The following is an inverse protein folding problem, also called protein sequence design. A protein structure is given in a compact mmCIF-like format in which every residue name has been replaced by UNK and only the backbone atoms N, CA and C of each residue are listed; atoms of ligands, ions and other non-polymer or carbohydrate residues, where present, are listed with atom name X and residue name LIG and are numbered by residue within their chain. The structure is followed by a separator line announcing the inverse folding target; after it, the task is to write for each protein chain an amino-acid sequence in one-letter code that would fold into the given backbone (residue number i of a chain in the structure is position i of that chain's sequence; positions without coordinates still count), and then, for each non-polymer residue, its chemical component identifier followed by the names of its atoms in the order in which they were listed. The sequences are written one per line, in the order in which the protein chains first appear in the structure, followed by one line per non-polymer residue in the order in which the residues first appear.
data_IF_546901140260
#
_entry.id   IF_546901140260
#
_cell.length_a   1.000
_cell.length_b   1.000
_cell.length_c   1.000
_cell.angle_alpha   90.00
_cell.angle_beta   90.00
_cell.angle_gamma   90.00
#
_symmetry.space_group_name_H-M   'P 1'
#
loop_
_entity.id
_entity.type
_entity.pdbx_description
1 polymer ?
#
# COMPACT_ATOMS: atom_id res chain seq x y z
N UNK A 1 18.41 12.21 -4.27
CA UNK A 1 18.16 11.28 -3.75
C UNK A 1 19.45 10.60 -4.63
N UNK A 2 20.70 10.62 -4.39
CA UNK A 2 21.64 9.60 -4.75
C UNK A 2 21.56 7.92 -4.52
N UNK A 3 22.64 7.17 -5.75
CA UNK A 3 22.13 5.39 -5.40
C UNK A 3 22.98 5.22 -4.40
N UNK A 4 23.77 5.44 -3.76
CA UNK A 4 24.07 5.58 -2.45
C UNK A 4 23.69 5.42 -1.29
N UNK A 5 22.40 6.63 -0.95
CA UNK A 5 21.48 6.16 -0.12
C UNK A 5 20.18 4.80 0.18
N UNK A 6 20.16 4.18 -0.86
CA UNK A 6 19.14 2.91 -1.02
C UNK A 6 20.18 1.46 -0.99
N UNK A 7 21.88 1.42 -0.60
CA UNK A 7 21.95 0.70 -0.65
C UNK A 7 22.37 -0.47 -1.42
N UNK A 8 23.21 -1.38 -2.20
CA UNK A 8 23.69 -1.98 -3.09
C UNK A 8 22.60 -2.61 -4.00
N UNK A 9 22.18 -2.15 -4.82
CA UNK A 9 20.71 -2.47 -5.17
C UNK A 9 20.94 -4.28 -5.76
N UNK A 10 19.90 -4.74 -5.92
CA UNK A 10 19.97 -6.65 -6.29
C UNK A 10 20.93 -6.33 -7.79
N UNK A 11 21.51 -7.29 -8.03
CA UNK A 11 22.31 -7.40 -9.30
C UNK A 11 20.87 -7.76 -9.77
N UNK A 12 21.13 -7.50 -11.58
CA UNK A 12 20.07 -7.61 -12.36
C UNK A 12 20.07 -9.20 -12.84
N UNK A 13 18.91 -9.61 -13.21
CA UNK A 13 18.42 -10.79 -13.19
C UNK A 13 19.47 -10.87 -14.67
N UNK A 14 20.05 -11.90 -14.29
CA UNK A 14 21.24 -12.66 -15.72
C UNK A 14 20.74 -13.84 -16.47
N UNK A 15 19.41 -14.28 -15.92
CA UNK A 15 19.01 -15.21 -16.58
C UNK A 15 17.47 -15.61 -16.97
N UNK A 16 17.00 -16.34 -17.64
CA UNK A 16 15.43 -17.14 -17.19
C UNK A 16 14.61 -17.21 -16.29
N UNK A 17 13.83 -16.80 -15.43
CA UNK A 17 13.06 -17.78 -14.86
C UNK A 17 11.90 -18.51 -14.99
N UNK A 18 11.43 -19.67 -14.66
CA UNK A 18 10.46 -20.22 -14.76
C UNK A 18 10.04 -20.26 -13.36
N UNK A 19 8.46 -19.66 -13.25
CA UNK A 19 8.14 -19.44 -11.90
C UNK A 19 6.59 -19.36 -12.34
N UNK A 20 5.57 -19.65 -11.11
CA UNK A 20 4.16 -19.89 -11.41
C UNK A 20 3.34 -18.21 -11.21
N UNK A 21 4.00 -17.46 -10.20
CA UNK A 21 3.86 -15.70 -10.59
C UNK A 21 4.91 -15.20 -10.96
N UNK A 22 4.67 -14.36 -12.16
CA UNK A 22 5.87 -13.13 -12.10
C UNK A 22 4.98 -11.79 -11.85
N UNK A 23 5.63 -11.08 -10.94
CA UNK A 23 5.10 -9.10 -10.66
C UNK A 23 5.87 -8.55 -10.93
N UNK A 24 5.54 -7.44 -11.66
CA UNK A 24 6.46 -6.34 -12.45
C UNK A 24 6.22 -4.98 -11.19
N UNK A 25 6.64 -4.83 -10.72
CA UNK A 25 7.09 -3.82 -9.42
C UNK A 25 6.91 -3.79 -8.10
N UNK A 26 8.09 -3.74 -7.49
CA UNK A 26 8.44 -4.23 -6.14
C UNK A 26 7.82 -3.24 -5.24
N UNK A 27 6.72 -2.18 -5.25
CA UNK A 27 5.98 -1.23 -4.18
C UNK A 27 5.34 -1.95 -3.26
N UNK A 28 4.18 -1.51 -2.55
CA UNK A 28 3.39 -1.58 -1.58
C UNK A 28 2.61 -2.42 -1.95
N UNK A 29 1.77 -2.52 -3.34
CA UNK A 29 1.36 -2.99 -4.42
C UNK A 29 1.79 -3.95 -4.52
N UNK A 30 2.71 -4.77 -5.18
CA UNK A 30 3.45 -5.85 -5.47
C UNK A 30 4.05 -7.02 -4.59
N UNK A 31 4.81 -6.03 -3.72
CA UNK A 31 5.21 -7.23 -2.01
C UNK A 31 4.19 -7.27 -1.72
N UNK A 32 2.43 -7.09 -1.18
CA UNK A 32 1.40 -7.23 -0.77
C UNK A 32 1.09 -8.34 -1.66
N UNK A 33 0.79 -8.23 -2.92
CA UNK A 33 0.09 -9.42 -3.59
C UNK A 33 1.17 -10.99 -3.37
N UNK A 34 2.38 -10.37 -3.18
CA UNK A 34 3.43 -11.32 -3.17
C UNK A 34 3.38 -12.10 -1.72
N UNK A 35 3.26 -11.48 -0.96
CA UNK A 35 2.98 -11.50 0.44
C UNK A 35 2.23 -12.58 0.50
N UNK A 36 0.59 -12.21 -0.07
CA UNK A 36 -0.33 -13.21 0.13
C UNK A 36 -0.52 -13.86 -0.73
N UNK A 37 -0.31 -13.84 -1.81
CA UNK A 37 -0.03 -15.32 -2.33
C UNK A 37 0.97 -16.39 -1.66
N UNK A 38 1.66 -16.06 -1.14
CA UNK A 38 2.80 -17.11 -0.76
C UNK A 38 2.53 -17.46 1.16
N UNK A 39 1.03 -16.26 1.47
CA UNK A 39 0.23 -16.97 2.40
C UNK A 39 -0.14 -17.80 2.12
N UNK A 40 -1.29 -17.79 1.01
CA UNK A 40 -2.33 -18.79 0.77
C UNK A 40 -1.58 -20.25 0.05
N UNK A 41 -0.47 -19.96 -0.45
CA UNK A 41 0.00 -21.44 -1.40
C UNK A 41 1.26 -20.82 -1.15
N UNK A 42 2.46 -21.45 -0.17
CA UNK A 42 3.55 -21.36 0.61
C UNK A 42 4.48 -22.13 -0.67
N UNK A 43 3.80 -23.09 -1.81
CA UNK A 43 4.60 -23.88 -2.63
C UNK A 43 4.72 -23.02 -3.94
N UNK A 44 3.73 -21.64 -4.28
CA UNK A 44 4.12 -20.85 -5.33
C UNK A 44 5.67 -20.47 -5.43
N UNK A 45 6.40 -20.74 -6.80
CA UNK A 45 7.19 -20.01 -7.06
C UNK A 45 6.74 -18.18 -7.31
N UNK A 46 7.00 -17.75 -6.57
CA UNK A 46 6.73 -16.07 -7.25
C UNK A 46 7.97 -15.28 -7.21
N UNK A 47 8.53 -14.82 -8.34
CA UNK A 47 9.35 -13.67 -8.92
C UNK A 47 8.28 -12.13 -8.69
N UNK A 48 9.20 -11.76 -8.12
CA UNK A 48 9.05 -9.90 -7.54
C UNK A 48 10.26 -8.79 -8.78
N UNK A 49 9.81 -8.48 -9.63
CA UNK A 49 10.48 -8.09 -10.74
C UNK A 49 10.75 -6.23 -10.26
N UNK A 50 12.05 -5.66 -10.06
CA UNK A 50 11.88 -4.08 -10.12
C UNK A 50 13.31 -3.76 -10.89
N UNK A 51 12.33 -2.52 -11.27
CA UNK A 51 13.54 -1.71 -12.54
C UNK A 51 14.76 -0.99 -11.62
N UNK A 52 14.68 -0.51 -10.27
CA UNK A 52 15.51 0.05 -9.48
C UNK A 52 15.93 -0.61 -8.08
N UNK A 53 15.12 -0.58 -7.04
CA UNK A 53 15.55 -1.17 -5.97
C UNK A 53 13.88 -1.20 -5.45
N UNK A 54 13.50 -1.98 -4.49
CA UNK A 54 12.56 -2.52 -3.42
C UNK A 54 12.33 -0.98 -2.50
N UNK A 55 10.83 -0.66 -2.99
CA UNK A 55 10.03 0.75 -2.56
C UNK A 55 10.78 1.76 -3.84
N UNK A 56 11.08 1.91 -4.58
CA UNK A 56 11.94 3.14 -5.21
C UNK A 56 10.66 4.06 -5.75
N UNK A 57 9.71 3.55 -6.26
CA UNK A 57 8.52 4.32 -6.70
C UNK A 57 8.07 5.14 -6.03
N UNK A 58 6.72 5.09 -5.77
CA UNK A 58 5.34 6.12 -4.57
C UNK A 58 5.53 5.58 -3.19
N UNK A 59 5.50 4.22 -3.31
CA UNK A 59 5.76 3.41 -1.34
C UNK A 59 6.53 3.66 -1.03
N UNK A 60 7.85 4.19 -1.63
CA UNK A 60 9.08 4.10 -0.43
C UNK A 60 9.19 5.87 -0.64
N UNK A 61 8.61 6.64 -1.20
CA UNK A 61 8.87 7.90 -1.04
C UNK A 61 7.51 9.11 -0.83
N UNK A 62 6.72 8.13 -0.37
CA UNK A 62 5.19 8.82 0.38
C UNK A 62 5.41 9.16 2.31
N UNK A 63 4.68 10.30 2.44
CA UNK A 63 4.91 10.58 3.81
C UNK A 63 4.45 9.60 5.02
N UNK A 64 4.17 8.08 4.84
CA UNK A 64 4.36 7.19 5.75
C UNK A 64 2.93 6.91 5.82
N UNK A 65 1.85 8.00 5.56
CA UNK A 65 0.57 8.16 6.10
C UNK A 65 -0.35 6.98 5.83
N UNK A 66 -0.23 5.70 6.67
CA UNK A 66 -1.73 4.63 6.43
C UNK A 66 -2.79 5.30 6.74
N UNK A 67 -3.78 5.56 5.63
CA UNK A 67 -5.01 6.26 5.85
C UNK A 67 -6.11 5.68 4.70
N UNK A 68 -7.24 5.49 5.44
CA UNK A 68 -8.44 4.88 4.54
C UNK A 68 -8.80 6.15 4.01
N UNK A 69 -8.15 7.57 3.48
CA UNK A 69 -8.88 8.67 3.26
C UNK A 69 -9.38 8.66 1.53
N UNK A 70 -10.74 8.90 1.04
CA UNK A 70 -11.27 9.08 -0.22
C UNK A 70 -10.43 10.54 -0.74
N UNK A 71 -9.84 10.28 -1.88
CA UNK A 71 -9.56 11.28 -2.75
C UNK A 71 -10.85 12.55 -3.13
N UNK A 72 -11.78 12.28 -2.78
CA UNK A 72 -13.08 12.94 -2.98
C UNK A 72 -14.41 12.44 -1.85
N UNK A 73 -14.99 13.32 -1.47
CA UNK A 73 -16.24 13.58 -0.69
C UNK A 73 -17.16 11.86 -0.63
N UNK A 74 -17.39 11.71 -0.37
CA UNK A 74 -18.48 10.19 -0.48
C UNK A 74 -19.58 10.34 -1.17
N UNK A 75 -20.16 11.13 -1.20
CA UNK A 75 -20.95 11.72 -2.61
C UNK A 75 -20.87 11.85 -3.63
N UNK A 76 -19.25 12.45 -4.17
CA UNK A 76 -18.88 12.43 -5.83
C UNK A 76 -18.62 11.26 -5.46
N UNK A 77 -18.00 9.88 -5.11
CA UNK A 77 -17.88 9.22 -5.25
C UNK A 77 -18.96 7.89 -5.44
N UNK A 78 -20.13 8.40 -4.95
CA UNK A 78 -21.30 7.57 -4.77
C UNK A 78 -22.05 8.06 -6.51
N UNK A 79 -21.37 9.25 -6.51
CA UNK A 79 -22.18 9.90 -8.05
C UNK A 79 -21.39 9.15 -9.19
N UNK A 80 -20.45 8.30 -8.84
CA UNK A 80 -20.05 7.46 -9.94
C UNK A 80 -19.92 5.84 -10.04
N UNK A 81 -20.85 5.77 -8.85
CA UNK A 81 -21.27 4.24 -9.00
C UNK A 81 -22.57 3.86 -8.17
N UNK A 82 -22.64 4.09 -6.55
CA UNK A 82 -23.96 4.09 -5.77
C UNK A 82 -23.58 4.38 -4.56
N UNK A 83 -24.49 5.18 -3.95
CA UNK A 83 -24.34 5.05 -2.55
C UNK A 83 -23.48 3.95 -1.56
N UNK A 84 -24.31 2.61 -1.99
CA UNK A 84 -23.77 0.95 -0.94
C UNK A 84 -22.66 1.11 -2.19
N UNK A 85 -22.46 0.94 -3.19
CA UNK A 85 -20.40 1.07 -3.63
C UNK A 85 -19.76 1.72 -2.80
N UNK A 86 -19.85 3.15 -2.16
CA UNK A 86 -19.29 4.23 -1.87
C UNK A 86 -19.10 3.51 -0.46
N UNK A 87 -20.64 3.45 0.09
CA UNK A 87 -19.69 2.97 1.16
C UNK A 87 -19.12 1.42 1.78
N UNK A 88 -19.45 0.84 0.81
CA UNK A 88 -18.50 -0.49 1.03
C UNK A 88 -16.93 -0.13 0.82
N UNK A 89 -16.56 0.62 -0.08
CA UNK A 89 -15.31 1.10 -0.92
C UNK A 89 -14.98 1.64 0.53
N UNK A 90 -15.23 2.76 1.08
CA UNK A 90 -15.07 2.88 2.41
C UNK A 90 -14.79 2.12 3.53
N UNK A 91 -15.55 0.98 4.19
CA UNK A 91 -15.62 -0.25 4.66
C UNK A 91 -14.00 -0.93 4.42
N UNK A 92 -14.20 -1.01 3.18
CA UNK A 92 -12.91 -2.07 2.54
C UNK A 92 -11.54 -0.99 2.97
N UNK A 93 -11.71 0.15 2.67
CA UNK A 93 -10.51 1.15 3.07
C UNK A 93 -9.95 0.89 4.71
N UNK A 94 -11.24 1.40 5.45
CA UNK A 94 -10.87 1.06 6.49
C UNK A 94 -10.12 -0.09 7.03
N UNK A 95 -10.93 -1.35 6.32
CA UNK A 95 -10.25 -2.86 6.84
C UNK A 95 -9.10 -2.76 6.72
N UNK A 96 -8.24 -2.36 5.68
CA UNK A 96 -7.03 -1.76 5.00
C UNK A 96 -5.80 -1.38 5.57
N UNK A 97 -6.17 -0.52 6.60
CA UNK A 97 -5.43 0.48 7.73
C UNK A 97 -5.04 -0.76 9.00
N UNK A 98 -6.53 -1.30 9.45
CA UNK A 98 -6.60 -2.25 10.37
C UNK A 98 -5.54 -3.37 10.13
N UNK A 99 -5.88 -4.02 8.89
CA UNK A 99 -4.67 -4.96 8.27
C UNK A 99 -3.14 -4.85 8.22
N UNK A 100 -2.63 -3.86 7.22
CA UNK A 100 -1.86 -3.31 7.69
C UNK A 100 -1.22 -3.32 9.24
N UNK A 101 -1.71 -3.34 10.19
CA UNK A 101 -1.36 -3.67 11.52
C UNK A 101 -1.44 -4.61 12.16
N UNK A 102 -2.42 -5.51 11.77
CA UNK A 102 -2.12 -7.06 11.93
C UNK A 102 -0.92 -7.35 11.26
N UNK A 103 -0.37 -7.31 10.07
CA UNK A 103 0.37 -8.12 8.94
C UNK A 103 1.88 -6.97 10.02
N UNK A 104 1.68 -6.26 10.25
CA UNK A 104 3.01 -5.73 11.18
C UNK A 104 3.43 -6.40 12.36
N UNK A 105 2.41 -6.47 13.16
CA UNK A 105 2.13 -7.32 14.43
C UNK A 105 3.11 -8.59 14.21
N UNK A 106 2.04 -9.34 12.82
CA UNK A 106 2.02 -11.18 12.75
C UNK A 106 3.17 -11.35 12.44
N UNK A 107 3.92 -10.37 11.99
CA UNK A 107 5.19 -10.38 10.96
C UNK A 107 6.90 -9.69 11.68
N UNK A 108 6.75 -9.13 12.95
CA UNK A 108 7.25 -8.55 13.87
C UNK A 108 8.08 -7.11 13.43
N UNK A 109 7.42 -6.59 12.62
CA UNK A 109 8.09 -5.44 11.69
C UNK A 109 8.18 -4.77 11.93
N UNK A 110 9.28 -3.78 12.10
CA UNK A 110 9.30 -2.80 12.88
C UNK A 110 9.65 -1.79 12.34
N UNK A 111 8.60 -0.80 12.06
CA UNK A 111 8.27 0.53 11.35
C UNK A 111 7.24 1.37 11.81
N UNK A 112 7.48 1.46 13.25
CA UNK A 112 7.09 2.51 13.87
C UNK A 112 5.24 2.26 13.57
N UNK A 113 4.74 1.39 13.22
CA UNK A 113 2.89 1.39 13.01
C UNK A 113 2.57 2.05 14.11
N UNK A 114 1.82 2.96 14.21
CA UNK A 114 0.96 3.93 15.53
C UNK A 114 -0.79 3.94 14.51
N UNK A 115 -1.60 3.15 15.28
CA UNK A 115 -2.73 3.69 14.67
C UNK A 115 -3.93 4.58 15.58
N UNK A 116 -3.51 5.47 14.92
CA UNK A 116 -3.92 7.28 15.97
C UNK A 116 -5.04 8.02 15.13
N UNK A 117 -5.31 7.55 14.03
CA UNK A 117 -6.58 8.26 13.22
C UNK A 117 -6.12 9.43 12.62
N UNK A 118 -6.91 10.47 12.12
CA UNK A 118 -6.37 11.99 11.97
C UNK A 118 -7.33 12.93 12.53
N UNK A 119 -6.91 13.75 12.43
CA UNK A 119 -7.57 15.31 12.74
C UNK A 119 -8.01 15.78 11.51
N UNK A 120 -9.22 16.84 11.34
CA UNK A 120 -9.62 17.44 10.45
C UNK A 120 -9.22 18.69 11.17
N UNK A 121 -9.10 20.23 10.87
CA UNK A 121 -9.56 21.32 11.68
C UNK A 121 -9.71 22.18 10.92
N UNK A 122 -11.33 22.68 10.81
CA UNK A 122 -11.79 23.99 10.06
C UNK A 122 -10.90 25.36 11.01
N UNK A 123 -10.69 25.96 9.76
CA UNK A 123 -10.04 26.81 10.28
C UNK A 123 -10.40 28.55 10.16
N UNK A 124 -11.52 28.36 9.09
CA UNK A 124 -12.49 29.24 8.96
C UNK A 124 -13.57 29.17 8.65
N UNK A 125 -14.57 30.03 8.86
CA UNK A 125 -15.96 29.94 8.67
C UNK A 125 -16.44 28.88 7.79
N UNK A 126 -15.94 29.33 6.24
CA UNK A 126 -16.51 28.61 5.33
C UNK A 126 -16.34 27.63 5.56
N UNK A 127 -14.92 26.68 5.96
CA UNK A 127 -14.80 24.77 5.93
C UNK A 127 -15.58 24.55 7.45
N UNK A 128 -16.15 25.03 8.25
CA UNK A 128 -17.25 24.73 8.90
C UNK A 128 -18.53 24.63 8.44
N UNK A 129 -18.52 25.45 7.79
CA UNK A 129 -20.11 25.06 6.53
C UNK A 129 -20.01 23.64 5.28
N UNK A 130 -18.55 22.80 5.73
CA UNK A 130 -18.73 21.88 4.79
C UNK A 130 -18.72 20.65 5.57
#
# INVERSE_FOLDING_TARGET
MSAEEWGPGRPALGSDLQVDVAIVGAGYTGMWTAYYLLQRDPSLRVALLEAQVVGFGASGRNGGWCSALLPMGLDAVAAQSSRSQAVRLQTVMHETVAEVGRVVQAEGIDCHFAHGGYLSLARSDIQMQR
#
